data_IF_618815506345
#
_entry.id   IF_618815506345
#
_cell.length_a   1.000
_cell.length_b   1.000
_cell.length_c   1.000
_cell.angle_alpha   90.00
_cell.angle_beta   90.00
_cell.angle_gamma   90.00
#
_symmetry.space_group_name_H-M   'P 1'
#
loop_
_entity.id
_entity.type
_entity.pdbx_description
1 polymer ?
#
# COMPACT_ATOMS: atom_id res chain seq x y z
N UNK A 1 -7.59 22.74 -13.91
CA UNK A 1 -6.71 22.02 -14.10
C UNK A 1 -6.71 20.96 -13.94
N UNK A 2 -7.25 20.91 -12.12
CA UNK A 2 -7.76 19.52 -11.92
C UNK A 2 -7.99 18.22 -12.80
N UNK A 3 -9.38 18.77 -13.09
CA UNK A 3 -10.35 17.27 -13.74
C UNK A 3 -9.34 16.87 -15.00
N UNK A 4 -8.29 17.39 -15.61
CA UNK A 4 -7.45 17.04 -16.41
C UNK A 4 -6.35 15.65 -16.38
N UNK A 5 -6.10 15.75 -14.82
CA UNK A 5 -5.33 14.77 -14.02
C UNK A 5 -6.13 13.66 -13.54
N UNK A 6 -7.26 13.61 -13.69
CA UNK A 6 -8.28 12.61 -13.55
C UNK A 6 -8.39 11.34 -14.06
N UNK A 7 -8.95 12.51 -15.79
CA UNK A 7 -8.98 11.36 -17.14
C UNK A 7 -7.67 10.06 -16.92
N UNK A 8 -6.36 10.45 -16.68
CA UNK A 8 -5.32 9.84 -17.17
C UNK A 8 -4.87 8.73 -16.19
N UNK A 9 -5.74 8.67 -14.90
CA UNK A 9 -5.78 7.35 -14.37
C UNK A 9 -7.03 6.73 -14.73
N UNK A 10 -8.08 7.54 -15.05
CA UNK A 10 -9.58 6.89 -14.89
C UNK A 10 -9.56 5.74 -16.57
N UNK A 11 -8.83 6.17 -17.23
CA UNK A 11 -8.89 5.48 -19.08
C UNK A 11 -8.29 4.06 -19.45
N UNK A 12 -7.25 4.02 -18.41
CA UNK A 12 -6.49 1.89 -18.67
C UNK A 12 -7.79 1.23 -17.86
N UNK A 13 -9.06 1.80 -17.37
CA UNK A 13 -9.40 0.59 -16.87
C UNK A 13 -11.05 0.11 -17.45
N UNK A 14 -11.11 0.85 -18.92
CA UNK A 14 -12.38 0.56 -19.54
C UNK A 14 -13.08 -0.45 -20.38
N UNK A 15 -11.82 -1.31 -20.35
CA UNK A 15 -11.28 -2.19 -21.16
C UNK A 15 -11.23 -3.64 -20.78
N UNK A 16 -12.13 -4.33 -19.34
CA UNK A 16 -12.23 -5.28 -19.21
C UNK A 16 -13.27 -5.48 -17.83
N UNK A 17 -14.52 -6.46 -18.37
CA UNK A 17 -15.41 -7.02 -17.51
C UNK A 17 -16.68 -6.05 -17.06
N UNK A 18 -17.84 -6.48 -17.62
CA UNK A 18 -19.06 -5.37 -16.86
C UNK A 18 -19.46 -5.74 -15.67
N UNK A 19 -18.69 -6.70 -14.90
CA UNK A 19 -18.79 -7.05 -13.73
C UNK A 19 -18.43 -6.12 -12.55
N UNK A 20 -17.59 -5.20 -12.77
CA UNK A 20 -16.80 -4.22 -12.08
C UNK A 20 -17.42 -3.01 -11.52
N UNK A 21 -19.14 -3.35 -11.61
CA UNK A 21 -19.26 -1.90 -11.02
C UNK A 21 -19.57 -1.47 -9.60
N UNK A 22 -18.93 -2.58 -8.58
CA UNK A 22 -18.98 -2.55 -7.21
C UNK A 22 -17.26 -2.10 -6.96
N UNK A 23 -16.68 -2.41 -7.57
CA UNK A 23 -15.04 -2.23 -6.92
C UNK A 23 -14.65 -1.26 -8.01
N UNK A 24 -14.58 -0.68 -9.00
CA UNK A 24 -14.27 0.76 -9.10
C UNK A 24 -14.75 1.88 -8.67
N UNK A 25 -16.07 1.99 -7.80
CA UNK A 25 -16.07 2.97 -7.04
C UNK A 25 -15.58 3.29 -5.91
N UNK A 26 -14.51 2.40 -5.02
CA UNK A 26 -13.85 2.01 -4.09
C UNK A 26 -12.42 2.72 -4.55
N UNK A 27 -12.14 2.71 -5.74
CA UNK A 27 -10.87 3.09 -6.62
C UNK A 27 -10.72 4.81 -6.83
N UNK A 28 -12.12 5.28 -7.43
CA UNK A 28 -12.36 6.23 -7.54
C UNK A 28 -11.80 7.23 -6.18
N UNK A 29 -12.15 6.51 -5.37
CA UNK A 29 -12.08 7.44 -4.14
C UNK A 29 -10.55 7.28 -3.42
N UNK A 30 -10.03 6.44 -4.06
CA UNK A 30 -8.08 6.12 -3.85
C UNK A 30 -7.65 7.50 -4.80
N UNK A 31 -8.72 7.99 -5.74
CA UNK A 31 -7.48 8.59 -6.87
C UNK A 31 -7.77 10.24 -6.21
N UNK A 32 -6.39 10.59 -5.21
CA UNK A 32 -6.38 12.11 -4.81
C UNK A 32 -5.14 12.67 -4.64
N UNK A 33 -4.65 13.60 -5.01
CA UNK A 33 -3.63 13.98 -4.30
C UNK A 33 -3.22 13.69 -3.39
N UNK A 34 -3.97 14.31 -1.90
CA UNK A 34 -4.76 13.56 -1.13
C UNK A 34 -3.89 12.06 -0.31
N UNK A 35 -4.42 11.35 -1.28
CA UNK A 35 -4.37 9.85 -0.77
C UNK A 35 -2.90 9.56 -1.22
N UNK A 36 -2.66 10.20 -2.68
CA UNK A 36 -1.33 10.18 -3.06
C UNK A 36 0.05 10.18 -2.00
N UNK A 37 0.01 11.54 -1.38
CA UNK A 37 0.84 11.80 -0.07
C UNK A 37 0.56 11.12 0.84
N UNK A 38 -0.62 10.59 0.97
CA UNK A 38 -0.96 9.46 2.35
C UNK A 38 -0.04 8.31 1.97
N UNK A 39 -0.56 8.06 0.93
CA UNK A 39 0.39 6.37 0.73
C UNK A 39 1.56 6.41 0.42
N UNK A 40 2.29 7.47 -0.19
CA UNK A 40 3.41 7.74 -0.67
C UNK A 40 4.23 8.01 0.51
N UNK A 41 3.86 8.79 1.52
CA UNK A 41 4.18 8.24 2.95
C UNK A 41 4.75 7.30 3.69
N UNK A 42 3.60 6.65 3.76
CA UNK A 42 3.98 5.02 4.23
C UNK A 42 4.65 4.67 3.54
N UNK A 43 4.18 4.62 2.07
CA UNK A 43 5.53 4.09 1.13
C UNK A 43 7.32 4.63 1.37
N UNK A 44 7.42 5.84 1.71
CA UNK A 44 8.58 6.50 2.01
C UNK A 44 9.24 5.94 3.41
N UNK A 45 8.54 5.94 4.42
CA UNK A 45 9.26 5.24 5.47
C UNK A 45 9.67 3.71 5.85
N UNK A 46 8.47 3.31 5.09
CA UNK A 46 8.62 1.46 4.77
C UNK A 46 9.08 0.64 3.84
N UNK A 47 9.65 1.55 2.63
CA UNK A 47 10.25 0.87 1.07
C UNK A 47 11.63 1.96 0.73
N UNK A 48 11.48 3.32 1.53
CA UNK A 48 12.74 4.03 0.80
C UNK A 48 13.97 3.50 0.73
N UNK A 49 14.66 3.87 -0.01
CA UNK A 49 15.77 3.44 -0.60
C UNK A 49 15.70 1.67 -1.66
N UNK A 50 14.30 1.09 -1.46
CA UNK A 50 14.60 -0.30 -1.92
C UNK A 50 13.79 0.10 -3.40
N UNK A 51 14.24 -0.92 -4.23
CA UNK A 51 13.75 -1.01 -5.68
C UNK A 51 12.78 -0.60 -6.15
N UNK A 52 12.00 0.21 -7.11
CA UNK A 52 10.72 0.60 -6.61
C UNK A 52 9.68 -0.62 -7.00
N UNK A 53 10.30 -1.80 -7.37
CA UNK A 53 9.23 -2.59 -7.08
C UNK A 53 9.34 -3.15 -5.99
N UNK A 54 9.75 -2.70 -4.86
CA UNK A 54 9.47 -3.00 -3.27
C UNK A 54 8.70 -1.93 -3.23
N UNK A 55 8.87 -0.84 -3.65
CA UNK A 55 7.64 0.34 -2.90
C UNK A 55 6.53 0.43 -3.47
N UNK A 56 6.53 -0.33 -4.98
CA UNK A 56 5.10 -0.51 -5.48
C UNK A 56 4.70 -1.83 -4.37
N UNK A 57 5.21 -3.00 -4.51
CA UNK A 57 4.53 -4.15 -3.43
C UNK A 57 4.25 -3.15 -2.21
N UNK A 58 4.62 -2.46 -1.48
CA UNK A 58 4.01 -1.82 -0.35
C UNK A 58 3.17 -0.85 -0.43
N UNK A 59 2.96 -0.82 -1.55
CA UNK A 59 1.94 0.57 -1.77
C UNK A 59 0.61 -0.53 -1.87
N UNK A 60 0.79 -1.26 -3.15
CA UNK A 60 -0.05 -2.91 -3.05
C UNK A 60 -0.04 -3.76 -1.86
N UNK A 61 0.26 -3.46 -1.04
CA UNK A 61 -0.53 -4.35 0.31
C UNK A 61 -1.68 -3.32 1.15
N UNK A 62 -1.18 -1.79 0.98
CA UNK A 62 -2.57 -1.12 1.19
C UNK A 62 -4.19 -1.51 0.74
N UNK A 63 -4.10 -1.47 -0.99
CA UNK A 63 -4.71 -1.89 -1.64
C UNK A 63 -5.22 -3.02 -1.21
N UNK A 64 -4.48 -4.49 -0.88
CA UNK A 64 -4.79 -5.60 -0.82
C UNK A 64 -5.34 -5.61 0.75
N UNK A 65 -5.21 -4.52 1.47
CA UNK A 65 -6.04 -5.01 3.00
C UNK A 65 -7.45 -3.99 2.52
N UNK A 66 -7.22 -2.65 1.71
CA UNK A 66 -8.83 -2.15 1.79
C UNK A 66 -9.55 -3.27 0.81
N UNK A 67 -9.15 -3.79 0.30
CA UNK A 67 -9.75 -4.94 -0.74
C UNK A 67 -10.42 -6.73 -0.22
N UNK A 68 -9.51 -6.71 1.09
CA UNK A 68 -10.03 -7.67 1.77
C UNK A 68 -10.93 -7.63 3.24
N UNK A 69 -11.88 -8.72 2.98
CA UNK A 69 -12.64 -9.10 4.06
C UNK A 69 -12.16 -8.92 5.23
N UNK A 70 -10.97 -9.00 6.02
CA UNK A 70 -10.36 -9.16 7.44
C UNK A 70 -9.92 -8.01 7.58
N UNK A 71 -9.88 -6.87 6.53
CA UNK A 71 -8.88 -5.59 7.18
C UNK A 71 -10.31 -4.49 6.90
N UNK A 72 -10.05 -3.27 7.22
CA UNK A 72 -11.01 -2.26 6.72
C UNK A 72 -10.68 -1.78 5.35
N UNK A 73 -12.00 -1.50 5.35
CA UNK A 73 -12.27 -1.36 3.69
C UNK A 73 -12.25 0.30 3.17
N UNK A 74 -11.62 0.89 3.98
CA UNK A 74 -11.13 2.66 3.24
C UNK A 74 -9.57 2.89 3.92
N UNK A 75 -8.83 3.37 2.67
CA UNK A 75 -7.61 4.22 2.85
C UNK A 75 -7.32 4.55 4.42
N UNK A 76 -8.11 5.48 5.12
CA UNK A 76 -8.00 5.94 6.10
C UNK A 76 -8.03 4.85 7.52
N UNK A 77 -8.86 4.05 7.25
CA UNK A 77 -8.88 3.07 8.23
C UNK A 77 -7.93 1.96 7.93
N UNK A 78 -7.26 1.87 6.98
CA UNK A 78 -6.12 0.90 6.98
C UNK A 78 -5.04 1.46 7.32
N UNK A 79 -4.43 2.84 7.24
CA UNK A 79 -3.57 3.36 7.18
C UNK A 79 -2.90 4.06 8.41
N UNK A 80 -4.06 4.38 8.79
CA UNK A 80 -4.04 4.81 10.09
C UNK A 80 -4.97 3.72 11.41
N UNK A 81 -4.42 2.26 11.10
CA UNK A 81 -5.23 0.98 11.67
C UNK A 81 -4.31 1.16 12.86
N UNK A 82 -4.65 1.34 14.10
CA UNK A 82 -3.80 0.45 15.47
C UNK A 82 -4.06 -0.83 15.60
N UNK A 83 -2.18 -1.51 15.93
CA UNK A 83 -2.59 -2.78 16.41
C UNK A 83 -2.59 -2.62 17.93
N UNK A 84 -2.67 -4.04 18.70
CA UNK A 84 -3.34 -4.27 20.11
C UNK A 84 -2.17 -4.12 20.68
N UNK A 85 -0.61 -3.78 20.79
CA UNK A 85 0.21 -3.00 21.46
C UNK A 85 0.20 -1.44 21.16
N UNK A 86 -0.79 -0.66 20.57
CA UNK A 86 -0.71 0.85 21.01
C UNK A 86 -0.20 1.46 19.63
N UNK A 87 0.60 0.99 19.00
CA UNK A 87 0.94 1.55 17.55
C UNK A 87 0.38 1.48 15.82
N UNK A 88 0.73 2.69 15.03
CA UNK A 88 0.20 1.96 14.12
C UNK A 88 0.98 0.75 13.09
N UNK A 89 -0.14 0.34 12.19
CA UNK A 89 0.37 -0.77 12.01
C UNK A 89 1.08 -0.10 10.84
N UNK A 90 1.24 0.91 10.00
CA UNK A 90 2.58 1.27 9.26
C UNK A 90 3.45 2.16 10.78
N UNK A 91 4.45 1.99 11.27
CA UNK A 91 5.22 2.63 12.11
C UNK A 91 5.49 4.10 11.74
N UNK A 92 6.01 4.40 10.91
CA UNK A 92 5.73 5.62 9.81
C UNK A 92 5.26 6.70 10.12
N UNK A 93 3.87 6.63 11.28
CA UNK A 93 3.14 7.91 11.43
C UNK A 93 2.93 7.73 13.04
N UNK A 94 3.84 6.90 13.71
CA UNK A 94 3.78 7.43 15.41
C UNK A 94 4.63 8.21 15.83
N UNK A 95 5.87 8.77 15.16
CA UNK A 95 7.28 9.50 15.21
C UNK A 95 7.06 10.22 14.58
N UNK A 96 7.48 11.51 15.56
CA UNK A 96 8.18 12.99 15.07
C UNK A 96 9.14 12.79 14.41
N UNK A 97 9.82 11.92 14.17
CA UNK A 97 11.05 12.00 13.40
C UNK A 97 11.24 11.66 12.19
N UNK A 98 10.32 10.35 11.88
CA UNK A 98 9.45 10.07 10.73
C UNK A 98 8.51 11.07 9.98
N UNK A 99 7.59 11.81 10.74
CA UNK A 99 7.16 13.01 10.33
C UNK A 99 8.23 14.32 9.76
N UNK A 100 9.10 14.43 10.61
CA UNK A 100 10.32 15.29 10.62
C UNK A 100 10.98 14.81 8.60
N UNK A 101 11.33 13.52 8.40
CA UNK A 101 12.19 13.12 7.49
C UNK A 101 11.15 13.23 6.55
N UNK A 102 9.80 13.00 6.66
CA UNK A 102 9.11 12.90 4.93
C UNK A 102 8.99 14.40 4.69
N UNK A 103 8.75 15.42 5.61
CA UNK A 103 8.01 16.98 5.33
C UNK A 103 9.64 17.41 4.74
N UNK A 104 10.79 17.19 5.11
CA UNK A 104 12.01 17.58 4.77
C UNK A 104 12.32 17.14 3.48
N UNK A 105 12.33 15.27 3.33
CA UNK A 105 12.03 15.06 1.74
C UNK A 105 11.25 15.96 0.78
N UNK A 106 10.15 15.83 1.67
CA UNK A 106 9.48 16.59 -0.03
C UNK A 106 9.40 18.15 0.10
N UNK A 107 10.07 18.98 1.13
CA UNK A 107 10.66 20.73 0.55
C UNK A 107 11.95 20.57 -0.21
N UNK A 108 12.69 19.75 0.23
CA UNK A 108 14.08 19.55 -0.76
C UNK A 108 13.53 18.19 -2.40
N UNK A 109 12.26 18.07 -2.56
CA UNK A 109 11.88 16.96 -3.59
C UNK A 109 13.27 16.41 -3.83
N UNK A 110 13.21 15.20 -2.46
CA UNK A 110 14.64 14.23 -3.26
C UNK A 110 13.74 13.43 -4.40
N UNK A 111 14.98 12.19 -4.52
CA UNK A 111 14.60 11.25 -5.35
C UNK A 111 13.68 10.42 -4.78
N UNK A 112 14.19 9.93 -3.75
CA UNK A 112 13.35 9.21 -2.68
C UNK A 112 12.18 9.42 -2.71
N UNK A 113 11.37 10.94 -2.10
CA UNK A 113 10.32 11.23 -2.10
C UNK A 113 9.48 10.95 -3.14
N UNK A 114 10.40 11.40 -4.59
CA UNK A 114 9.77 11.58 -5.92
C UNK A 114 8.75 9.48 -6.14
N UNK A 115 10.03 8.95 -6.07
CA UNK A 115 10.04 7.40 -6.21
C UNK A 115 8.62 7.00 -5.42
N UNK A 116 8.66 7.75 -4.31
CA UNK A 116 7.35 6.71 -2.81
C UNK A 116 6.32 7.45 -3.38
N UNK A 117 6.28 8.98 -3.68
CA UNK A 117 4.87 9.64 -4.89
C UNK A 117 4.75 8.52 -6.38
N UNK A 118 5.45 8.48 -6.87
CA UNK A 118 5.62 7.63 -8.06
C UNK A 118 4.86 6.56 -7.68
N UNK A 119 5.22 5.90 -7.20
CA UNK A 119 4.88 4.20 -6.47
C UNK A 119 3.25 4.31 -6.25
N UNK A 120 3.31 5.07 -5.16
CA UNK A 120 1.90 5.98 -4.56
C UNK A 120 0.39 5.83 -5.74
N UNK A 121 1.11 6.56 -6.85
CA UNK A 121 0.50 7.32 -7.59
C UNK A 121 -0.42 6.21 -8.56
N UNK A 122 1.32 5.17 -9.11
CA UNK A 122 0.83 4.02 -9.79
C UNK A 122 0.12 2.90 -9.85
N UNK A 123 0.23 2.91 -8.15
CA UNK A 123 -0.72 1.77 -7.78
C UNK A 123 -2.20 2.06 -7.68
N UNK A 124 -2.10 3.47 -6.39
CA UNK A 124 -3.32 3.85 -7.10
C UNK A 124 -4.56 4.48 -8.24
N UNK A 125 -3.94 4.38 -9.19
CA UNK A 125 -4.23 5.11 -10.29
C UNK A 125 -4.27 3.68 -11.39
N UNK A 126 -3.47 2.31 -11.07
CA UNK A 126 -3.50 0.89 -11.59
C UNK A 126 -3.14 0.97 -12.66
N UNK A 127 -1.52 1.83 -12.69
CA UNK A 127 -0.80 1.96 -13.95
C UNK A 127 0.63 0.53 -13.93
N UNK A 128 0.11 0.13 -12.79
CA UNK A 128 1.03 -0.96 -12.57
C UNK A 128 0.64 -2.26 -12.30
N UNK A 129 0.90 -3.22 -12.49
CA UNK A 129 0.12 -4.69 -11.74
C UNK A 129 0.79 -4.91 -10.11
N UNK A 130 0.26 -5.66 -9.84
CA UNK A 130 0.30 -6.00 -8.12
C UNK A 130 1.97 -7.03 -8.34
N UNK A 131 3.20 -6.69 -8.01
CA UNK A 131 4.01 -7.62 -8.18
C UNK A 131 3.88 -8.20 -6.92
N UNK A 132 2.94 -8.93 -6.04
CA UNK A 132 2.58 -9.28 -4.80
C UNK A 132 1.53 -10.55 -4.98
N UNK A 133 0.97 -9.99 -6.02
CA UNK A 133 -0.23 -10.70 -6.52
C UNK A 133 -1.43 -10.65 -5.38
N UNK A 134 -1.31 -10.42 -3.73
CA UNK A 134 -2.10 -10.73 -3.16
C UNK A 134 -1.53 -10.10 -1.38
N UNK A 135 -0.56 -9.59 -1.24
CA UNK A 135 0.08 -9.58 -0.02
C UNK A 135 -0.61 -8.40 0.52
N UNK A 136 -1.19 -9.28 1.86
CA UNK A 136 -1.13 -7.60 3.02
C UNK A 136 -0.47 -7.88 4.03
N UNK A 137 0.35 -8.26 4.09
CA UNK A 137 1.52 -8.78 4.70
C UNK A 137 3.08 -8.43 4.18
N UNK A 138 4.11 -7.79 5.06
CA UNK A 138 5.61 -7.99 5.26
C UNK A 138 6.65 -7.95 6.21
N UNK A 139 7.47 -8.13 5.85
CA UNK A 139 8.36 -8.13 6.73
C UNK A 139 9.86 -7.86 5.95
N UNK A 140 10.67 -6.80 6.90
CA UNK A 140 12.29 -7.10 6.93
C UNK A 140 13.06 -8.30 6.61
N UNK A 141 12.48 -8.68 7.90
CA UNK A 141 13.51 -9.98 8.07
C UNK A 141 12.32 -11.39 8.30
N UNK A 142 12.98 -12.42 7.75
CA UNK A 142 12.22 -13.79 7.92
C UNK A 142 13.45 -14.51 9.12
N UNK A 143 12.85 -15.33 9.76
CA UNK A 143 11.45 -15.50 10.10
C UNK A 143 10.82 -14.35 11.11
N UNK A 144 9.88 -14.04 10.62
CA UNK A 144 8.79 -12.92 11.59
C UNK A 144 8.00 -12.99 11.95
N UNK A 145 6.75 -12.48 13.00
CA UNK A 145 5.56 -13.00 13.29
C UNK A 145 4.52 -12.34 12.07
N UNK A 146 4.77 -11.39 11.54
CA UNK A 146 3.77 -11.46 10.62
C UNK A 146 4.08 -11.94 8.81
N UNK A 147 4.82 -13.03 8.84
CA UNK A 147 5.11 -13.99 7.60
C UNK A 147 4.34 -15.69 8.17
N UNK A 148 3.94 -15.62 9.68
CA UNK A 148 4.03 -17.03 9.82
C UNK A 148 2.71 -17.40 10.28
N UNK A 149 2.03 -18.49 9.80
CA UNK A 149 0.43 -19.06 9.95
C UNK A 149 -0.01 -19.01 10.99
N UNK A 150 -0.98 -18.90 12.08
CA UNK A 150 -1.58 -19.55 13.11
C UNK A 150 -2.77 -19.71 13.17
N UNK A 151 -3.19 -19.93 14.61
CA UNK A 151 -5.19 -20.21 14.38
C UNK A 151 -6.12 -19.92 13.70
N UNK A 152 -6.09 -18.60 13.60
CA UNK A 152 -6.96 -17.41 13.11
C UNK A 152 -6.63 -17.12 11.34
N UNK A 153 -5.28 -17.45 11.24
CA UNK A 153 -4.80 -17.14 9.18
C UNK A 153 -3.78 -18.10 9.05
N UNK A 154 -3.49 -18.07 7.94
CA UNK A 154 -2.68 -18.86 7.18
C UNK A 154 -1.67 -17.68 6.04
N UNK A 155 -0.87 -17.79 6.14
CA UNK A 155 0.14 -17.09 5.24
C UNK A 155 0.20 -17.94 4.34
N UNK A 156 0.38 -17.36 3.25
CA UNK A 156 0.09 -18.24 1.79
C UNK A 156 0.98 -16.91 0.66
N UNK A 157 1.74 -17.78 -0.29
CA UNK A 157 2.26 -16.60 -1.83
C UNK A 157 3.37 -16.18 -1.12
N UNK A 158 4.46 -16.82 -0.25
CA UNK A 158 5.30 -15.77 0.22
C UNK A 158 6.14 -15.91 -1.01
N UNK A 159 6.70 -14.78 -0.93
CA UNK A 159 7.85 -14.34 -1.59
C UNK A 159 8.31 -12.85 -1.10
N UNK A 160 9.92 -13.43 -1.41
CA UNK A 160 11.27 -11.51 -1.62
C UNK A 160 11.46 -10.82 -2.74
N UNK A 161 10.98 -9.59 -2.20
CA UNK A 161 10.99 -8.23 -3.47
C UNK A 161 11.60 -7.06 -2.38
N UNK A 162 13.04 -7.19 -3.11
CA UNK A 162 13.88 -6.40 -2.46
C UNK A 162 14.75 -7.23 -0.96
N UNK A 163 14.76 -6.31 -0.30
CA UNK A 163 14.83 -6.40 1.50
C UNK A 163 13.40 -7.24 2.11
N UNK A 164 12.53 -6.88 1.30
CA UNK A 164 10.93 -7.28 2.43
C UNK A 164 10.70 -9.00 1.71
N UNK A 165 10.23 -9.44 2.88
CA UNK A 165 9.23 -11.00 2.31
C UNK A 165 8.02 -10.44 2.45
N UNK A 166 7.08 -10.63 1.61
CA UNK A 166 5.70 -10.34 1.42
C UNK A 166 4.36 -11.64 1.46
N UNK A 167 3.48 -11.65 2.22
CA UNK A 167 2.32 -12.98 2.41
C UNK A 167 1.58 -12.36 2.15
N UNK A 168 0.55 -13.58 1.33
CA UNK A 168 -1.04 -13.38 1.26
C UNK A 168 -1.85 -13.99 2.74
N UNK A 169 -2.12 -13.16 3.28
CA UNK A 169 -3.22 -13.57 4.63
C UNK A 169 -4.60 -14.40 4.04
N UNK A 170 -4.76 -15.59 4.53
CA UNK A 170 -6.19 -16.14 4.43
C UNK A 170 -6.56 -16.37 5.78
N UNK A 171 -8.19 -16.63 5.67
CA UNK A 171 -8.78 -16.86 6.80
C UNK A 171 -8.44 -18.21 7.10
N UNK A 172 -8.25 -18.99 8.63
CA UNK A 172 -8.66 -20.27 8.17
C UNK A 172 -9.95 -20.37 8.71
N UNK A 173 -10.78 -21.43 7.22
CA UNK A 173 -11.87 -21.42 7.44
C UNK A 173 -11.52 -22.39 8.67
N UNK A 174 -12.92 -21.81 10.17
CA UNK A 174 -13.73 -22.98 10.99
C UNK A 174 -14.33 -23.71 9.87
#
# INVERSE_FOLDING_TARGET
>A
MEAFKLIVCALFMMVWDASANLWWKSWEALYTDANFQTVGRVVFGEARGEPMRGQIAVAYSIVNRINHEGYPNNLNSVVYQRMSTGGYQYETLDLASHTRAWNDAKNRNTWEYRNAIKASRDVLCGRVSDPTRCATDYCAFDPCHATKSNQWWRATNKMRIGNHYFVCRVRTSG
#
